data_IF_507031250187
#
_entry.id   IF_507031250187
#
_cell.length_a   1.000
_cell.length_b   1.000
_cell.length_c   1.000
_cell.angle_alpha   90.00
_cell.angle_beta   90.00
_cell.angle_gamma   90.00
#
_symmetry.space_group_name_H-M   'P 1'
#
loop_
_entity.id
_entity.type
_entity.pdbx_description
1 polymer ?
#
# COMPACT_ATOMS: atom_id res chain seq x y z
N UNK A 1 20.37 -16.03 8.84
CA UNK A 1 19.77 -17.11 9.17
C UNK A 1 18.57 -16.31 9.59
N UNK A 2 17.37 -17.02 9.01
CA UNK A 2 16.07 -16.66 9.06
C UNK A 2 15.81 -17.33 10.21
N UNK A 3 14.88 -17.03 11.45
CA UNK A 3 14.65 -17.61 12.06
C UNK A 3 12.87 -17.03 12.82
N UNK A 4 11.91 -18.15 12.91
CA UNK A 4 10.51 -17.49 13.45
C UNK A 4 10.57 -16.57 15.01
N UNK A 5 10.20 -15.52 14.35
CA UNK A 5 9.93 -14.84 15.79
C UNK A 5 9.13 -15.71 17.03
N UNK A 6 9.53 -15.23 17.88
CA UNK A 6 8.64 -15.96 19.14
C UNK A 6 7.74 -14.89 19.71
N UNK A 7 7.35 -14.24 21.06
CA UNK A 7 6.39 -13.65 21.52
C UNK A 7 7.64 -12.71 22.16
N UNK A 8 8.25 -13.12 22.97
CA UNK A 8 9.52 -12.35 23.48
C UNK A 8 10.75 -11.72 22.61
N UNK A 9 10.98 -12.26 21.54
CA UNK A 9 11.36 -11.82 20.31
C UNK A 9 10.73 -10.44 19.79
N UNK A 10 9.55 -10.52 19.83
CA UNK A 10 8.79 -9.39 19.63
C UNK A 10 9.09 -8.10 20.43
N UNK A 11 8.78 -8.58 21.81
CA UNK A 11 9.38 -7.41 23.00
C UNK A 11 10.48 -7.15 22.71
N UNK A 12 11.31 -7.70 22.34
CA UNK A 12 13.12 -7.43 22.15
C UNK A 12 13.53 -6.39 21.44
N UNK A 13 12.88 -6.93 20.06
CA UNK A 13 13.31 -6.37 18.66
C UNK A 13 12.18 -5.38 18.12
N UNK A 14 11.33 -4.98 18.93
CA UNK A 14 10.12 -4.30 18.16
C UNK A 14 10.93 -2.82 17.78
N UNK A 15 11.38 -1.86 19.18
CA UNK A 15 12.18 -0.98 18.51
C UNK A 15 13.31 -0.85 17.93
N UNK A 16 14.02 -1.78 18.08
CA UNK A 16 14.87 -2.15 16.37
C UNK A 16 14.30 -2.29 14.98
N UNK A 17 12.98 -2.53 14.85
CA UNK A 17 12.56 -2.71 13.70
C UNK A 17 11.82 -1.51 13.05
N UNK A 18 11.06 -0.91 13.93
CA UNK A 18 10.61 0.31 13.98
C UNK A 18 11.36 1.29 13.99
N UNK A 19 13.19 1.82 14.19
CA UNK A 19 13.88 2.61 14.00
C UNK A 19 14.59 2.26 12.66
N UNK A 20 14.22 1.50 12.25
CA UNK A 20 14.96 0.74 10.72
C UNK A 20 13.88 1.62 9.89
N UNK A 21 12.10 1.43 9.96
CA UNK A 21 11.25 1.97 9.63
C UNK A 21 11.34 3.42 9.51
N UNK A 22 12.48 4.14 9.94
CA UNK A 22 12.62 5.55 9.53
C UNK A 22 13.35 5.85 8.78
N UNK A 23 14.10 4.73 8.13
CA UNK A 23 14.87 4.99 7.04
C UNK A 23 14.74 4.40 5.92
N UNK A 24 14.76 5.41 4.96
CA UNK A 24 13.92 4.54 3.18
C UNK A 24 15.36 3.30 2.59
N UNK A 25 16.18 3.61 3.50
CA UNK A 25 17.38 2.85 2.30
C UNK A 25 17.70 1.16 3.41
N UNK A 26 16.64 1.17 4.18
CA UNK A 26 16.57 -0.30 5.28
C UNK A 26 14.94 -0.81 5.06
N UNK A 27 13.90 0.21 4.83
CA UNK A 27 12.77 -0.57 5.14
C UNK A 27 12.03 -0.81 3.62
N UNK A 28 10.52 -1.37 3.63
CA UNK A 28 10.62 -1.62 2.66
C UNK A 28 9.13 -0.26 2.09
N UNK A 29 8.58 0.10 3.48
CA UNK A 29 7.06 1.01 3.51
C UNK A 29 7.63 2.28 3.86
N UNK A 30 7.68 3.53 2.93
CA UNK A 30 7.95 4.80 3.79
C UNK A 30 6.58 5.54 4.74
N UNK A 31 5.85 4.80 4.95
CA UNK A 31 4.96 5.07 5.57
C UNK A 31 5.11 5.53 7.05
N UNK A 32 5.87 5.04 7.84
CA UNK A 32 6.23 5.35 9.00
C UNK A 32 7.57 6.56 9.35
N UNK A 33 8.03 7.39 7.92
CA UNK A 33 9.25 8.39 8.01
C UNK A 33 8.53 9.02 8.52
N UNK A 34 7.50 9.47 7.67
CA UNK A 34 6.96 11.08 8.04
C UNK A 34 5.57 10.85 9.27
N UNK A 35 5.93 10.17 10.15
CA UNK A 35 4.94 10.20 11.26
C UNK A 35 3.46 9.91 10.69
N UNK A 36 3.08 9.66 9.77
CA UNK A 36 1.33 9.13 9.46
C UNK A 36 1.33 8.06 10.16
N UNK A 37 2.51 6.80 10.36
CA UNK A 37 1.82 5.61 11.09
C UNK A 37 2.88 6.12 12.49
N UNK A 38 2.62 5.88 13.50
CA UNK A 38 3.45 6.02 14.65
C UNK A 38 3.85 4.54 15.16
N UNK A 39 4.29 4.97 16.18
CA UNK A 39 5.71 4.01 16.25
C UNK A 39 4.73 2.46 17.57
N UNK A 40 3.43 3.41 18.11
CA UNK A 40 2.52 2.48 18.49
C UNK A 40 1.18 1.61 17.66
N UNK A 41 1.30 2.33 16.58
CA UNK A 41 0.82 1.74 15.04
C UNK A 41 1.58 0.66 14.58
N UNK A 42 3.18 1.04 14.91
CA UNK A 42 4.30 0.01 14.24
C UNK A 42 3.68 -1.56 15.34
N UNK A 43 3.90 -1.49 16.74
CA UNK A 43 3.35 -2.12 17.59
C UNK A 43 2.03 -2.90 17.21
N UNK A 44 1.37 -1.92 17.25
CA UNK A 44 -0.15 -3.06 17.46
C UNK A 44 -0.63 -3.62 16.10
N UNK A 45 0.55 -3.05 14.83
CA UNK A 45 0.72 -3.83 13.66
C UNK A 45 1.08 -5.41 13.75
N UNK A 46 2.70 -5.43 14.83
CA UNK A 46 3.10 -6.78 14.51
C UNK A 46 2.56 -7.44 15.67
N UNK A 47 1.82 -7.10 16.75
CA UNK A 47 0.99 -7.93 17.53
C UNK A 47 0.03 -8.40 16.83
N UNK A 48 -0.47 -7.46 15.94
CA UNK A 48 -1.81 -8.42 14.98
C UNK A 48 -1.42 -8.91 13.97
N UNK A 49 -0.18 -9.02 13.51
CA UNK A 49 0.81 -9.81 12.48
C UNK A 49 0.73 -11.54 13.10
N UNK A 50 1.73 -11.15 14.28
CA UNK A 50 1.87 -12.55 14.99
C UNK A 50 0.53 -13.38 15.47
N UNK A 51 -0.08 -12.50 15.65
CA UNK A 51 -1.62 -13.21 16.19
C UNK A 51 -2.41 -13.94 14.66
N UNK A 52 -2.07 -13.39 13.54
CA UNK A 52 -2.92 -13.85 12.16
C UNK A 52 -2.46 -15.40 11.73
N UNK A 53 -3.47 -16.33 11.80
CA UNK A 53 -3.10 -17.44 11.01
C UNK A 53 -2.54 -17.82 9.59
N UNK A 54 -2.25 -16.66 8.89
CA UNK A 54 -1.77 -16.20 7.38
C UNK A 54 -1.14 -14.80 7.63
N UNK A 55 0.15 -15.10 8.64
CA UNK A 55 0.67 -14.39 8.57
C UNK A 55 2.00 -14.63 9.62
N UNK A 56 3.50 -14.47 9.30
CA UNK A 56 4.55 -14.70 10.39
C UNK A 56 5.81 -13.26 10.34
N UNK A 57 5.76 -13.46 11.41
CA UNK A 57 7.16 -12.34 11.36
C UNK A 57 8.54 -13.44 11.77
N UNK A 58 9.67 -12.81 10.93
CA UNK A 58 10.79 -13.98 11.11
C UNK A 58 11.80 -12.96 11.68
N UNK A 59 12.85 -12.95 11.83
CA UNK A 59 13.82 -12.27 12.42
C UNK A 59 15.18 -13.06 11.36
N UNK A 60 15.81 -11.92 10.81
CA UNK A 60 17.20 -12.16 9.81
C UNK A 60 18.22 -12.32 11.28
N UNK A 61 19.08 -13.19 11.37
CA UNK A 61 20.17 -13.14 11.95
C UNK A 61 21.82 -14.07 11.87
N UNK A 62 22.64 -12.97 11.88
CA UNK A 62 24.00 -13.37 11.39
C UNK A 62 24.83 -13.08 12.79
N UNK A 63 25.80 -13.88 12.86
CA UNK A 63 26.71 -13.91 13.79
C UNK A 63 26.10 -14.00 15.30
N UNK A 64 24.57 -14.16 15.60
CA UNK A 64 24.21 -13.94 16.64
C UNK A 64 23.27 -12.35 16.71
N UNK A 65 23.83 -11.71 15.84
CA UNK A 65 23.27 -10.31 15.57
C UNK A 65 21.94 -10.16 15.55
N UNK A 66 20.82 -9.72 15.79
CA UNK A 66 19.88 -9.91 14.81
C UNK A 66 19.57 -8.22 13.71
N UNK A 67 19.94 -8.80 12.27
CA UNK A 67 19.69 -7.39 11.90
C UNK A 67 18.75 -7.37 10.48
N UNK A 68 17.48 -7.87 11.24
CA UNK A 68 16.71 -8.01 10.01
C UNK A 68 15.32 -8.42 10.37
N UNK A 69 14.19 -7.75 10.36
CA UNK A 69 12.66 -7.83 10.84
C UNK A 69 11.55 -8.11 9.60
N UNK A 70 11.46 -9.38 9.00
CA UNK A 70 10.51 -9.47 7.93
C UNK A 70 9.17 -10.12 8.17
N UNK A 71 8.14 -8.98 8.74
CA UNK A 71 6.85 -9.19 8.72
C UNK A 71 6.28 -9.68 7.54
N UNK A 72 5.72 -10.54 7.15
CA UNK A 72 4.83 -11.19 5.78
C UNK A 72 3.95 -11.80 5.95
N UNK A 73 2.87 -11.51 4.99
CA UNK A 73 1.40 -12.35 5.04
C UNK A 73 1.08 -13.19 3.39
N UNK A 74 0.43 -14.02 3.29
CA UNK A 74 0.43 -14.86 2.39
C UNK A 74 -1.34 -14.69 2.03
N UNK A 75 -2.05 -14.60 1.00
CA UNK A 75 -3.57 -14.59 0.31
C UNK A 75 -3.43 -16.34 -0.40
N UNK A 76 -4.69 -17.22 -0.10
CA UNK A 76 -3.82 -18.46 -0.34
C UNK A 76 -4.87 -18.53 -1.11
N UNK A 77 -6.22 -18.02 -1.49
CA UNK A 77 -6.62 -17.88 -2.78
C UNK A 77 -6.21 -17.16 -3.92
N UNK A 78 -5.42 -16.16 -4.02
CA UNK A 78 -4.23 -15.59 -5.02
C UNK A 78 -3.11 -15.70 -5.31
N UNK A 79 -2.98 -17.10 -4.18
CA UNK A 79 -1.21 -17.10 -4.47
C UNK A 79 -0.14 -16.50 -4.03
N UNK A 80 -0.68 -15.32 -3.39
CA UNK A 80 0.01 -14.05 -3.23
C UNK A 80 0.99 -13.88 -1.87
N UNK A 81 1.69 -13.59 -1.67
CA UNK A 81 2.87 -13.32 -0.68
C UNK A 81 3.20 -11.90 -0.62
N UNK A 82 2.81 -11.25 0.22
CA UNK A 82 3.61 -10.01 0.33
C UNK A 82 4.11 -9.63 2.06
N UNK A 83 4.31 -8.40 2.26
CA UNK A 83 5.01 -7.83 3.53
C UNK A 83 3.75 -6.89 3.97
N UNK A 84 4.12 -6.95 5.24
CA UNK A 84 3.64 -5.59 6.16
C UNK A 84 4.89 -4.72 6.38
N UNK A 85 6.03 -5.79 6.64
CA UNK A 85 7.08 -4.92 6.98
C UNK A 85 8.67 -6.09 7.28
N UNK A 86 9.53 -5.40 6.10
CA UNK A 86 10.81 -5.76 5.60
C UNK A 86 12.06 -4.83 5.90
N UNK A 87 12.74 -5.16 6.77
CA UNK A 87 13.05 -4.11 7.72
C UNK A 87 14.64 -4.71 7.70
N UNK A 88 15.37 -4.22 6.72
CA UNK A 88 17.11 -4.88 7.28
C UNK A 88 18.00 -3.91 7.23
N UNK A 89 18.85 -3.88 8.44
CA UNK A 89 20.34 -3.17 8.68
C UNK A 89 21.28 -2.87 7.47
N UNK A 90 21.58 -4.42 7.40
CA UNK A 90 22.77 -4.61 6.46
C UNK A 90 22.50 -5.89 5.79
N UNK A 91 23.33 -6.63 5.17
CA UNK A 91 23.15 -7.91 4.48
C UNK A 91 21.89 -8.20 3.54
N UNK A 92 21.07 -7.44 2.53
CA UNK A 92 19.86 -7.19 1.96
C UNK A 92 19.89 -8.31 0.85
N UNK A 93 20.73 -8.69 0.36
CA UNK A 93 20.90 -9.99 -0.92
C UNK A 93 20.92 -10.84 -0.08
N UNK A 94 21.63 -11.09 0.75
CA UNK A 94 21.64 -12.43 1.62
C UNK A 94 19.96 -12.47 2.03
N UNK A 95 19.58 -11.82 2.85
CA UNK A 95 18.09 -11.76 3.48
C UNK A 95 17.18 -12.27 2.35
N UNK A 96 16.98 -11.45 1.44
CA UNK A 96 15.89 -11.50 0.13
C UNK A 96 15.98 -13.41 -0.22
N UNK A 97 17.31 -13.72 -0.54
CA UNK A 97 17.81 -14.87 -0.85
C UNK A 97 17.18 -15.77 -0.22
N UNK A 98 18.00 -15.73 1.01
CA UNK A 98 17.32 -16.75 2.31
C UNK A 98 15.54 -17.24 2.48
N UNK A 99 15.27 -15.56 2.30
CA UNK A 99 13.50 -15.45 2.56
C UNK A 99 12.89 -16.72 1.34
N UNK A 100 13.57 -16.44 -0.06
CA UNK A 100 13.12 -16.81 -1.63
C UNK A 100 13.09 -18.43 -1.64
N UNK A 101 14.62 -18.78 -0.63
CA UNK A 101 14.89 -20.44 -0.64
C UNK A 101 13.87 -20.77 0.41
N UNK A 102 13.43 -19.91 1.43
CA UNK A 102 12.59 -20.00 2.33
C UNK A 102 11.11 -20.20 2.06
N UNK A 103 10.51 -19.24 1.34
CA UNK A 103 9.43 -19.64 0.86
C UNK A 103 9.15 -20.37 0.05
N UNK A 104 10.00 -20.77 -0.82
CA UNK A 104 10.23 -21.83 -2.59
C UNK A 104 9.16 -23.16 -1.49
N UNK A 105 9.65 -23.83 -0.15
CA UNK A 105 9.89 -25.22 0.37
C UNK A 105 8.31 -24.86 0.64
N UNK A 106 7.67 -23.80 1.25
CA UNK A 106 6.51 -23.73 2.11
C UNK A 106 5.20 -23.01 1.78
N UNK A 107 5.23 -22.36 0.40
CA UNK A 107 4.25 -21.45 -0.75
C UNK A 107 4.76 -21.82 -1.84
N UNK A 108 4.47 -23.22 -2.35
CA UNK A 108 5.01 -23.88 -4.19
C UNK A 108 3.69 -22.99 -4.60
N UNK A 109 4.13 -22.50 -5.78
CA UNK A 109 3.09 -21.77 -7.00
C UNK A 109 2.65 -20.74 -6.58
N UNK A 110 3.30 -19.71 -5.37
CA UNK A 110 2.92 -18.44 -4.51
C UNK A 110 4.13 -17.24 -6.01
N UNK A 111 3.37 -16.50 -5.73
CA UNK A 111 4.40 -15.50 -6.20
C UNK A 111 4.63 -14.41 -5.25
N UNK A 112 5.80 -13.77 -4.89
CA UNK A 112 6.01 -12.87 -3.87
C UNK A 112 6.50 -11.62 -4.50
N UNK A 113 5.71 -10.72 -3.60
CA UNK A 113 5.90 -9.43 -4.02
C UNK A 113 6.90 -8.19 -3.24
N UNK A 114 7.97 -8.10 -3.98
CA UNK A 114 8.97 -6.95 -2.52
C UNK A 114 8.86 -5.95 -3.69
N UNK A 115 8.32 -4.85 -2.90
CA UNK A 115 8.20 -3.39 -3.00
C UNK A 115 9.10 -2.64 -2.00
N UNK A 116 9.97 -1.60 -2.84
CA UNK A 116 11.17 -0.81 -1.98
C UNK A 116 11.01 0.50 -2.27
N UNK A 117 10.89 1.93 -1.42
CA UNK A 117 11.33 2.95 -2.23
C UNK A 117 12.36 2.78 -3.02
N UNK A 118 12.64 3.64 -3.83
CA UNK A 118 14.10 3.45 -5.15
C UNK A 118 15.50 3.92 -3.65
N UNK A 119 15.48 4.52 -2.95
CA UNK A 119 16.69 4.98 -1.88
C UNK A 119 16.79 3.20 -1.30
N UNK A 120 16.31 2.22 -1.01
CA UNK A 120 16.59 1.14 -0.82
C UNK A 120 17.27 0.55 -1.95
N UNK A 121 18.53 1.10 -2.40
CA UNK A 121 19.28 0.42 -3.46
C UNK A 121 19.74 -0.68 -3.46
N UNK A 122 19.65 -1.46 -2.52
CA UNK A 122 20.82 -2.40 -2.42
C UNK A 122 19.84 -3.58 -2.73
N UNK A 123 18.65 -3.27 -2.24
CA UNK A 123 17.55 -4.39 -2.23
C UNK A 123 17.07 -4.08 -4.03
N UNK A 124 16.71 -2.94 -4.63
CA UNK A 124 16.43 -3.30 -6.00
C UNK A 124 17.36 -3.71 -6.55
N UNK A 125 18.94 -3.01 -6.30
CA UNK A 125 19.56 -3.52 -7.74
C UNK A 125 19.93 -5.08 -7.37
N UNK A 126 19.96 -5.63 -6.45
CA UNK A 126 19.94 -7.27 -5.95
C UNK A 126 18.37 -7.40 -6.77
N UNK A 127 17.27 -7.22 -6.75
CA UNK A 127 16.36 -7.79 -7.57
C UNK A 127 16.12 -7.37 -8.69
N UNK A 128 16.69 -6.42 -9.37
CA UNK A 128 17.07 -6.55 -10.71
C UNK A 128 18.48 -7.61 -11.41
N UNK A 129 19.09 -7.71 -9.86
CA UNK A 129 20.11 -9.01 -10.86
C UNK A 129 20.01 -10.52 -10.89
N UNK A 130 18.48 -11.01 -10.46
CA UNK A 130 17.94 -11.95 -10.67
C UNK A 130 16.96 -12.12 -11.32
N UNK A 131 16.47 -12.73 -11.55
CA UNK A 131 14.98 -13.47 -11.88
C UNK A 131 14.04 -12.94 -11.58
N UNK A 132 13.37 -11.80 -11.54
CA UNK A 132 12.18 -11.23 -11.17
C UNK A 132 12.02 -9.70 -11.95
N UNK A 133 10.99 -9.79 -12.19
CA UNK A 133 9.86 -8.60 -12.96
C UNK A 133 9.35 -7.66 -12.42
N UNK A 134 9.77 -6.84 -12.64
CA UNK A 134 9.29 -5.19 -12.38
C UNK A 134 7.85 -4.69 -12.93
N UNK A 135 7.05 -4.64 -11.85
CA UNK A 135 5.87 -4.79 -12.42
C UNK A 135 4.81 -3.41 -12.06
N UNK A 136 5.74 -2.40 -11.54
CA UNK A 136 5.34 -1.38 -11.16
C UNK A 136 5.93 -0.41 -10.31
N UNK A 137 5.84 1.01 -10.57
CA UNK A 137 6.61 1.97 -10.62
C UNK A 137 5.92 3.58 -9.89
N UNK A 138 5.65 3.64 -8.74
CA UNK A 138 4.71 4.65 -8.10
C UNK A 138 5.83 6.01 -7.40
N UNK A 139 5.54 7.01 -7.53
CA UNK A 139 5.50 7.99 -6.33
C UNK A 139 4.35 8.11 -5.35
N UNK A 140 5.01 8.03 -4.49
CA UNK A 140 4.38 7.88 -2.91
C UNK A 140 4.29 9.10 -2.15
N UNK A 141 3.03 10.18 -2.23
CA UNK A 141 2.82 10.58 -1.60
C UNK A 141 2.22 10.93 -0.11
N UNK A 142 1.91 11.49 0.38
CA UNK A 142 1.03 11.69 1.65
C UNK A 142 0.23 13.14 2.07
N UNK A 143 -0.62 13.12 3.26
CA UNK A 143 -1.00 14.48 3.69
C UNK A 143 -2.29 14.20 4.81
N UNK A 144 -1.03 15.30 5.44
CA UNK A 144 -1.91 15.25 7.16
C UNK A 144 -3.28 16.41 6.73
N UNK A 145 -4.28 15.57 7.64
CA UNK A 145 -5.39 15.87 7.18
C UNK A 145 -5.85 17.26 8.70
N UNK A 146 -4.32 17.29 9.30
CA UNK A 146 -4.86 18.61 10.48
C UNK A 146 -4.22 19.73 9.46
N UNK A 147 -3.22 19.60 9.02
CA UNK A 147 -2.73 20.69 7.94
C UNK A 147 -3.60 20.84 6.63
N UNK A 148 -4.81 20.24 6.18
CA UNK A 148 -5.04 20.40 5.14
C UNK A 148 -6.28 21.61 5.45
N UNK A 149 -6.15 22.26 4.49
CA UNK A 149 -7.62 23.31 4.54
C UNK A 149 -8.70 22.92 3.37
N UNK A 150 -9.50 22.47 3.72
CA UNK A 150 -10.86 21.94 2.19
C UNK A 150 -10.55 23.37 0.97
N UNK A 151 -10.86 22.76 -0.19
CA UNK A 151 -10.73 23.44 -1.36
C UNK A 151 -12.16 23.56 -1.86
N UNK A 152 -12.28 24.35 -2.65
CA UNK A 152 -13.42 24.33 -3.31
C UNK A 152 -13.39 23.04 -4.52
N UNK A 153 -14.65 22.51 -4.49
CA UNK A 153 -14.79 20.82 -5.37
C UNK A 153 -15.46 21.71 -7.05
N UNK A 154 -15.09 21.59 -7.53
CA UNK A 154 -16.01 21.76 -8.93
C UNK A 154 -16.59 20.27 -9.51
N UNK A 155 -18.00 20.08 -10.10
CA UNK A 155 -18.58 19.11 -10.81
C UNK A 155 -19.54 18.56 -9.97
N UNK A 156 -20.72 18.03 -10.58
CA UNK A 156 -21.54 16.80 -10.13
C UNK A 156 -20.73 15.25 -9.36
N UNK A 157 -20.52 15.39 -8.32
CA UNK A 157 -19.59 14.34 -7.75
C UNK A 157 -20.57 13.29 -6.36
N UNK A 158 -20.73 12.24 -6.81
CA UNK A 158 -21.54 11.61 -5.94
C UNK A 158 -21.19 10.36 -5.32
N UNK A 159 -21.37 9.76 -4.05
CA UNK A 159 -21.16 8.68 -3.67
C UNK A 159 -21.78 7.72 -4.11
N UNK A 160 -21.45 6.58 -4.58
CA UNK A 160 -21.44 5.35 -5.41
C UNK A 160 -22.35 4.50 -4.13
N UNK A 161 -23.77 4.58 -4.63
CA UNK A 161 -25.05 3.03 -4.23
C UNK A 161 -25.39 2.24 -4.73
N UNK A 162 -26.92 1.75 -4.64
CA UNK A 162 -27.07 0.29 -5.37
C UNK A 162 -27.61 0.84 -6.45
N UNK A 163 -27.96 2.19 -6.68
CA UNK A 163 -29.18 2.85 -7.95
C UNK A 163 -27.71 3.09 -9.23
N UNK A 164 -26.73 3.69 -8.91
CA UNK A 164 -25.46 4.04 -9.28
C UNK A 164 -24.21 3.40 -9.73
N UNK A 165 -24.38 1.77 -8.98
CA UNK A 165 -23.28 0.85 -8.86
C UNK A 165 -22.79 0.25 -10.01
N UNK A 166 -23.98 0.25 -11.33
CA UNK A 166 -23.25 -0.55 -12.94
C UNK A 166 -22.76 0.86 -13.61
N UNK A 167 -22.84 1.97 -13.27
CA UNK A 167 -21.84 2.93 -13.75
C UNK A 167 -20.69 3.18 -13.24
N UNK A 168 -20.45 2.54 -11.71
CA UNK A 168 -19.21 2.51 -11.73
C UNK A 168 -18.40 1.10 -12.01
N UNK A 169 -19.21 0.27 -12.26
CA UNK A 169 -18.76 -1.55 -12.72
C UNK A 169 -18.59 -1.21 -13.91
N UNK A 170 -19.21 -0.40 -15.06
CA UNK A 170 -18.86 -0.07 -16.35
C UNK A 170 -17.57 0.55 -16.72
N UNK A 171 -17.54 1.42 -15.76
CA UNK A 171 -16.32 2.15 -16.23
C UNK A 171 -15.00 1.56 -15.07
N UNK A 172 -15.26 1.15 -14.24
CA UNK A 172 -14.01 0.25 -13.13
C UNK A 172 -13.53 -0.88 -13.94
N UNK A 173 -14.59 -1.97 -14.65
CA UNK A 173 -13.99 -3.02 -14.74
C UNK A 173 -13.10 -3.21 -16.61
N UNK A 174 -13.44 -2.23 -17.04
CA UNK A 174 -12.34 -1.51 -18.40
C UNK A 174 -11.17 -1.78 -18.41
N UNK A 175 -10.99 -1.88 -17.18
CA UNK A 175 -8.83 -2.03 -16.99
C UNK A 175 -9.20 -3.70 -16.83
N UNK A 176 -8.45 -4.12 -17.62
CA UNK A 176 -8.24 -5.79 -16.94
C UNK A 176 -7.18 -5.77 -16.07
N UNK A 177 -7.23 -7.09 -15.28
CA UNK A 177 -5.99 -7.36 -14.31
C UNK A 177 -6.13 -6.78 -13.01
N UNK A 178 -7.22 -5.75 -12.85
CA UNK A 178 -7.47 -4.77 -11.75
C UNK A 178 -7.61 -6.20 -10.11
N UNK A 179 -6.51 -6.01 -9.51
CA UNK A 179 -6.72 -6.89 -8.41
C UNK A 179 -8.37 -6.28 -7.31
N UNK A 180 -8.84 -4.92 -6.89
CA UNK A 180 -9.85 -4.53 -6.84
C UNK A 180 -11.10 -4.71 -7.74
N UNK A 181 -11.26 -4.96 -8.36
CA UNK A 181 -12.58 -5.18 -9.34
C UNK A 181 -13.61 -5.20 -8.82
N UNK A 182 -14.51 -4.82 -9.54
CA UNK A 182 -15.89 -4.14 -8.89
C UNK A 182 -16.69 -5.39 -8.12
N UNK A 183 -16.57 -6.72 -8.43
CA UNK A 183 -16.85 -7.31 -7.72
C UNK A 183 -16.36 -8.06 -6.29
N UNK A 184 -15.20 -7.48 -5.94
CA UNK A 184 -14.36 -7.24 -4.83
C UNK A 184 -14.37 -6.34 -4.08
N UNK A 185 -14.76 -5.12 -4.58
CA UNK A 185 -15.47 -3.86 -4.07
C UNK A 185 -16.63 -4.20 -3.46
N UNK A 186 -17.82 -4.53 -4.26
CA UNK A 186 -18.78 -4.57 -4.40
C UNK A 186 -19.04 -5.38 -2.76
N UNK A 187 -18.31 -6.72 -2.42
CA UNK A 187 -18.36 -7.22 -1.40
C UNK A 187 -17.48 -6.50 -0.47
N UNK A 188 -16.17 -5.40 -0.54
CA UNK A 188 -15.78 -5.11 0.14
C UNK A 188 -16.84 -3.87 0.72
N UNK A 189 -17.66 -2.93 0.32
CA UNK A 189 -18.33 -2.22 0.67
C UNK A 189 -19.65 -2.72 1.78
N UNK A 190 -20.22 -3.71 1.42
CA UNK A 190 -21.15 -4.94 2.12
C UNK A 190 -20.19 -4.93 3.64
N UNK A 191 -19.22 -5.70 3.56
CA UNK A 191 -18.83 -6.41 4.56
C UNK A 191 -18.45 -5.66 5.84
N UNK A 192 -18.92 -6.46 7.27
CA UNK A 192 -18.41 -6.12 8.14
C UNK A 192 -17.41 -5.71 8.78
N UNK A 193 -16.04 -5.47 7.68
CA UNK A 193 -14.56 -5.15 7.98
C UNK A 193 -14.48 -3.80 9.05
N UNK A 194 -13.16 -3.65 9.81
CA UNK A 194 -13.00 -2.44 9.94
C UNK A 194 -12.24 -1.86 9.31
N UNK A 195 -12.19 -2.12 7.62
CA UNK A 195 -12.21 -1.37 6.84
C UNK A 195 -13.23 -0.80 6.10
N UNK A 196 -13.42 0.55 5.83
CA UNK A 196 -14.81 1.32 5.60
C UNK A 196 -14.35 1.59 3.56
N UNK A 197 -14.50 1.08 2.81
CA UNK A 197 -14.53 1.39 1.23
C UNK A 197 -15.16 2.61 1.22
N UNK A 198 -14.90 3.47 0.39
CA UNK A 198 -16.11 4.85 -0.19
C UNK A 198 -15.42 5.09 -1.81
N UNK A 199 -16.71 5.40 -2.57
CA UNK A 199 -16.46 5.44 -3.89
C UNK A 199 -17.18 6.65 -4.74
N UNK A 200 -16.56 7.84 -5.29
CA UNK A 200 -17.14 8.95 -5.49
C UNK A 200 -17.28 8.71 -7.29
N UNK A 201 -18.36 8.80 -7.79
CA UNK A 201 -18.49 9.49 -9.43
C UNK A 201 -18.44 10.62 -9.78
N UNK A 202 -18.14 11.04 -10.44
CA UNK A 202 -17.78 12.47 -11.54
C UNK A 202 -18.62 12.86 -12.52
N UNK A 203 -19.66 13.10 -12.52
CA UNK A 203 -20.52 13.36 -13.93
C UNK A 203 -20.48 15.00 -14.57
N UNK A 204 -20.43 15.06 -16.01
CA UNK A 204 -19.99 16.25 -16.38
C UNK A 204 -21.62 16.31 -17.53
N UNK A 205 -22.44 17.33 -17.18
CA UNK A 205 -23.74 16.64 -18.30
C UNK A 205 -24.44 15.65 -17.76
N UNK A 206 -24.46 15.36 -16.87
CA UNK A 206 -25.19 13.57 -16.40
C UNK A 206 -24.81 12.51 -17.42
N UNK A 207 -23.39 12.96 -17.73
CA UNK A 207 -22.09 11.57 -18.23
C UNK A 207 -21.35 11.22 -17.25
N UNK A 208 -21.20 10.05 -16.91
CA UNK A 208 -19.84 9.62 -16.22
C UNK A 208 -19.00 9.91 -16.97
N UNK A 209 -17.72 10.53 -15.81
CA UNK A 209 -16.76 10.65 -16.67
C UNK A 209 -15.44 9.83 -15.99
N UNK A 210 -15.37 9.99 -14.45
CA UNK A 210 -14.40 9.38 -13.53
C UNK A 210 -14.78 8.83 -12.32
N UNK A 211 -14.28 8.26 -11.76
CA UNK A 211 -14.42 8.29 -10.41
C UNK A 211 -13.14 7.81 -9.30
N UNK A 212 -13.12 7.78 -7.89
CA UNK A 212 -11.89 7.82 -7.14
C UNK A 212 -12.85 6.57 -6.06
N UNK A 213 -11.74 5.57 -6.01
CA UNK A 213 -11.85 4.65 -4.79
C UNK A 213 -10.75 4.40 -3.76
N UNK A 214 -11.33 4.50 -2.21
CA UNK A 214 -10.38 4.75 -1.39
C UNK A 214 -11.18 4.00 -0.15
N UNK A 215 -9.88 3.97 0.91
CA UNK A 215 -10.17 2.90 1.78
C UNK A 215 -10.05 3.38 3.40
N UNK A 216 -10.98 3.54 4.33
CA UNK A 216 -10.63 4.29 6.01
C UNK A 216 -10.15 2.40 6.61
N UNK A 217 -8.72 2.69 7.02
CA UNK A 217 -8.16 1.58 7.81
C UNK A 217 -8.33 2.21 8.96
N UNK A 218 -7.83 1.28 10.41
CA UNK A 218 -7.61 2.16 11.43
C UNK A 218 -6.71 3.29 12.10
N UNK A 219 -5.66 2.92 10.64
CA UNK A 219 -4.37 3.53 10.44
C UNK A 219 -4.45 5.03 9.41
N UNK A 220 -5.05 4.60 8.84
CA UNK A 220 -5.32 6.23 7.60
C UNK A 220 -5.94 6.05 6.91
N UNK A 221 -6.48 6.82 6.28
CA UNK A 221 -6.78 6.72 4.61
C UNK A 221 -5.82 6.39 3.48
N UNK A 222 -6.05 5.08 2.96
CA UNK A 222 -5.52 4.90 1.47
C UNK A 222 -6.58 5.43 -0.01
N UNK A 223 -5.88 5.57 -0.96
CA UNK A 223 -6.52 6.08 -2.40
C UNK A 223 -5.79 4.94 -2.82
N UNK A 224 -6.92 4.15 -3.76
CA UNK A 224 -6.35 3.18 -4.26
C UNK A 224 -6.54 3.29 -5.57
N UNK A 225 -7.10 4.37 -6.01
CA UNK A 225 -7.00 4.56 -7.48
C UNK A 225 -8.01 5.76 -8.09
N UNK A 226 -7.54 6.39 -9.31
CA UNK A 226 -9.05 7.35 -10.16
C UNK A 226 -8.76 6.57 -11.42
N UNK A 227 -9.76 6.28 -11.96
CA UNK A 227 -10.11 5.46 -13.52
C UNK A 227 -11.18 7.03 -14.01
N UNK A 228 -10.75 6.93 -15.25
CA UNK A 228 -11.51 8.16 -16.39
C UNK A 228 -12.18 6.80 -17.74
N UNK A 229 -13.36 7.96 -17.63
CA UNK A 229 -13.83 6.82 -18.81
C UNK A 229 -13.16 6.94 -20.11
N UNK A 230 -12.36 8.27 -20.57
CA UNK A 230 -11.73 8.10 -21.47
C UNK A 230 -10.19 8.78 -21.23
N UNK A 231 -9.40 9.50 -21.70
CA UNK A 231 -8.21 9.81 -20.89
C UNK A 231 -7.66 10.56 -19.63
N UNK A 232 -6.78 10.31 -19.51
CA UNK A 232 -6.77 11.34 -18.23
C UNK A 232 -6.61 12.55 -18.62
N UNK A 233 -7.61 12.90 -17.16
CA UNK A 233 -8.33 14.72 -17.17
C UNK A 233 -7.84 15.06 -15.74
N UNK A 234 -6.82 16.11 -15.96
CA UNK A 234 -6.27 16.79 -14.39
C UNK A 234 -7.59 17.48 -14.23
N UNK A 235 -8.86 17.83 -14.45
CA UNK A 235 -9.51 18.74 -13.75
C UNK A 235 -10.56 17.59 -13.25
N UNK A 236 -10.87 16.45 -13.84
CA UNK A 236 -11.77 15.23 -13.24
C UNK A 236 -10.77 14.95 -12.14
N UNK A 237 -9.55 14.63 -12.25
CA UNK A 237 -8.62 14.32 -11.31
C UNK A 237 -8.18 15.05 -9.91
N UNK A 238 -8.32 16.55 -10.11
CA UNK A 238 -8.55 17.55 -9.17
C UNK A 238 -9.57 17.66 -7.98
N UNK A 239 -10.87 17.55 -8.97
CA UNK A 239 -11.99 17.25 -8.15
C UNK A 239 -12.51 16.34 -7.55
N UNK A 240 -12.06 14.87 -7.96
CA UNK A 240 -12.54 13.74 -7.42
C UNK A 240 -11.33 13.99 -5.97
N UNK A 241 -10.16 14.46 -6.26
CA UNK A 241 -9.02 14.52 -5.15
C UNK A 241 -9.63 15.25 -3.71
N UNK A 242 -10.16 16.43 -4.37
CA UNK A 242 -10.68 17.45 -3.30
C UNK A 242 -12.29 17.15 -2.65
N UNK A 243 -13.14 16.17 -3.25
CA UNK A 243 -13.63 15.79 -3.17
C UNK A 243 -13.26 14.60 -1.94
N UNK A 244 -12.94 13.91 -1.93
CA UNK A 244 -12.42 12.70 -1.33
C UNK A 244 -11.49 13.20 0.26
N UNK A 245 -10.59 14.21 -0.35
CA UNK A 245 -9.78 15.14 1.15
C UNK A 245 -10.87 15.47 1.40
N UNK A 246 -11.68 16.70 1.34
CA UNK A 246 -12.82 17.74 1.81
C UNK A 246 -13.91 16.48 3.19
N UNK A 247 -14.24 15.09 2.17
CA UNK A 247 -15.03 14.25 2.98
C UNK A 247 -14.22 13.68 3.89
N UNK A 248 -13.00 12.92 3.79
CA UNK A 248 -12.06 12.74 4.65
C UNK A 248 -11.88 13.45 5.98
N UNK A 249 -11.58 14.53 5.72
CA UNK A 249 -11.24 15.67 7.02
C UNK A 249 -12.44 15.58 7.75
N UNK A 250 -13.78 15.99 6.99
CA UNK A 250 -14.94 15.82 8.00
C UNK A 250 -15.38 14.69 8.47
N UNK A 251 -15.10 13.29 8.33
CA UNK A 251 -14.79 12.30 8.67
C UNK A 251 -13.97 11.48 9.87
N UNK A 252 -12.97 12.50 10.23
CA UNK A 252 -11.53 13.21 11.24
C UNK A 252 -10.62 11.85 10.69
N UNK A 253 -10.31 11.95 9.48
CA UNK A 253 -9.58 10.54 9.21
C UNK A 253 -8.14 11.80 9.22
N UNK A 254 -6.96 11.34 9.87
CA UNK A 254 -5.86 12.08 10.30
C UNK A 254 -4.81 11.90 9.29
N UNK A 255 -4.33 10.94 8.41
CA UNK A 255 -3.45 11.11 7.43
C UNK A 255 -4.24 9.82 6.61
N UNK A 256 -3.31 10.82 5.00
CA UNK A 256 -3.69 9.69 4.09
C UNK A 256 -2.36 9.64 2.88
N UNK A 257 -2.41 8.54 2.12
CA UNK A 257 -1.04 8.40 1.42
C UNK A 257 -1.71 7.47 0.03
N UNK A 258 -1.30 8.39 -1.28
CA UNK A 258 -1.55 7.88 -2.69
C UNK A 258 -0.46 7.63 -2.88
N UNK A 259 -0.16 6.21 -3.81
CA UNK A 259 0.92 5.94 -4.90
C UNK A 259 0.38 6.30 -6.26
N UNK A 260 1.19 7.14 -6.97
CA UNK A 260 0.68 7.69 -8.31
C UNK A 260 1.69 7.72 -9.31
N UNK A 261 1.82 8.23 -10.43
CA UNK A 261 2.13 8.03 -11.47
C UNK A 261 2.72 9.56 -12.06
N UNK A 262 3.43 9.73 -12.59
CA UNK A 262 4.29 10.37 -12.83
C UNK A 262 3.34 11.47 -13.45
N UNK A 263 2.67 11.48 -14.58
CA UNK A 263 1.35 12.44 -14.93
C UNK A 263 0.83 12.76 -13.94
N UNK A 264 0.46 12.40 -12.69
CA UNK A 264 -0.53 12.93 -12.02
C UNK A 264 0.35 14.04 -10.88
N UNK A 265 1.30 13.90 -10.12
CA UNK A 265 2.19 14.36 -9.18
C UNK A 265 2.11 15.73 -9.37
N UNK A 266 1.87 16.96 -10.19
CA UNK A 266 1.68 17.93 -10.10
C UNK A 266 0.14 18.03 -9.64
N UNK A 267 -0.42 17.62 -9.85
CA UNK A 267 -1.97 17.91 -9.32
C UNK A 267 -2.01 17.10 -7.57
N UNK A 268 -1.21 16.39 -7.55
CA UNK A 268 -1.59 16.42 -6.25
C UNK A 268 -0.67 16.82 -5.49
N UNK A 269 0.31 17.38 -5.26
CA UNK A 269 0.78 18.06 -5.02
C UNK A 269 0.08 19.64 -5.17
N UNK A 270 -0.70 20.26 -6.12
CA UNK A 270 -1.58 21.20 -5.64
C UNK A 270 -2.86 21.42 -4.70
N UNK A 271 -3.06 19.88 -4.74
CA UNK A 271 -4.07 19.24 -3.53
C UNK A 271 -3.66 19.44 -2.05
N UNK A 272 -2.54 19.44 -1.83
CA UNK A 272 -1.46 19.86 -0.56
C UNK A 272 -0.99 18.40 -0.24
N UNK A 273 -0.60 17.32 -1.01
CA UNK A 273 0.37 16.41 -0.49
C UNK A 273 1.71 16.62 -1.07
N UNK A 274 2.40 15.86 0.13
CA UNK A 274 3.71 16.06 0.01
C UNK A 274 4.44 14.49 -0.43
N UNK A 275 5.59 15.08 -1.35
CA UNK A 275 6.34 13.68 -1.98
C UNK A 275 6.97 13.02 -0.81
N UNK A 276 7.02 11.74 -0.76
CA UNK A 276 7.92 11.22 0.01
C UNK A 276 9.22 10.09 -0.65
N UNK A 277 8.64 9.22 -1.66
CA UNK A 277 9.97 8.47 -2.64
C UNK A 277 9.35 8.03 -3.56
N UNK A 278 9.92 7.73 -4.38
CA UNK A 278 9.27 6.60 -5.48
C UNK A 278 9.52 4.95 -5.06
N UNK A 279 8.65 4.48 -5.30
CA UNK A 279 8.22 3.20 -5.23
C UNK A 279 8.68 1.77 -6.22
N UNK A 280 9.27 1.24 -6.33
CA UNK A 280 9.38 0.29 -7.02
C UNK A 280 8.71 -1.09 -6.41
N UNK A 281 7.94 -1.74 -7.44
CA UNK A 281 7.55 -3.69 -7.12
C UNK A 281 8.22 -4.21 -7.74
N UNK A 282 8.35 -5.18 -7.58
CA UNK A 282 9.19 -6.83 -7.99
C UNK A 282 8.40 -8.10 -7.33
N UNK A 283 7.87 -8.81 -8.37
CA UNK A 283 7.92 -10.39 -8.39
C UNK A 283 8.81 -11.15 -8.71
N UNK A 284 8.59 -12.21 -7.73
CA UNK A 284 9.33 -13.52 -7.89
C UNK A 284 7.80 -14.41 -7.96
N UNK A 285 8.28 -15.41 -9.08
CA UNK A 285 7.34 -16.42 -8.64
C UNK A 285 7.81 -17.97 -8.21
N UNK A 286 7.35 -18.71 -7.61
CA UNK A 286 8.05 -19.91 -6.54
C UNK A 286 7.55 -20.88 -7.38
N UNK A 287 7.53 -20.62 -8.85
CA UNK A 287 7.12 -22.38 -9.58
C UNK A 287 8.75 -23.33 -9.97
N UNK A 288 8.34 -24.26 -9.75
CA UNK A 288 9.41 -25.51 -10.12
C UNK A 288 10.21 -24.85 -10.94
#
# INVERSE_FOLDING_TARGET
MLKKATLQDIENYLDFSYNLSQDLTTSAFPTYLDGIKTKNDFYKSAYSSFSKSNSKILLFINNDEVLGWIDYYWIEQDHYLGFNVFNIQNNQQEVIEEFIEYSKSRYPNYTIYFGFPSDNTLSIEYLKSIDSEKIDENYVYTLSFEKYSPLECDGDIVSVNIENWNDFRDLHDKTSDIYWNSDRLFNALNSKSNKKWNIFLYYEKNILKGCIYFVYTPLLMEIFGIDYKDDFDENIMRSLLIKCLNTSKLDNQKHTTFFVEEKERKIVESVGFNFITKYELYTISLTD
#
